data_IF_579451783538
#
_entry.id   IF_579451783538
#
_cell.length_a   1.000
_cell.length_b   1.000
_cell.length_c   1.000
_cell.angle_alpha   90.00
_cell.angle_beta   90.00
_cell.angle_gamma   90.00
#
_symmetry.space_group_name_H-M   'P 1'
#
loop_
_entity.id
_entity.type
_entity.pdbx_description
1 polymer ?
#
# COMPACT_ATOMS: atom_id res chain seq x y z
N UNK A 1 32.63 -5.95 -49.64
CA UNK A 1 33.25 -5.53 -48.32
C UNK A 1 32.40 -4.91 -47.81
N UNK A 2 31.34 -5.02 -46.89
CA UNK A 2 30.49 -3.97 -45.79
C UNK A 2 30.56 -4.28 -44.47
N UNK A 3 31.31 -2.94 -44.03
CA UNK A 3 31.77 -2.87 -42.55
C UNK A 3 30.83 -3.09 -41.43
N UNK A 4 30.53 -3.56 -40.68
CA UNK A 4 29.74 -3.74 -39.80
C UNK A 4 29.68 -2.69 -38.97
N UNK A 5 29.49 -1.82 -38.10
CA UNK A 5 29.24 -0.92 -36.78
C UNK A 5 29.12 -1.68 -35.57
N UNK A 6 29.83 -1.03 -34.53
CA UNK A 6 29.20 -1.54 -32.98
C UNK A 6 28.34 -1.18 -32.73
N UNK A 7 27.46 -1.78 -32.47
CA UNK A 7 26.23 -1.00 -31.65
C UNK A 7 26.53 -0.96 -30.17
N UNK A 8 26.93 -0.04 -29.88
CA UNK A 8 26.93 0.25 -28.51
C UNK A 8 25.98 0.18 -27.66
N UNK A 9 25.90 -0.66 -26.47
CA UNK A 9 25.52 -0.86 -25.55
C UNK A 9 25.31 0.43 -24.11
N UNK A 10 24.40 1.29 -24.67
CA UNK A 10 23.99 2.49 -23.38
C UNK A 10 23.71 1.26 -22.12
N UNK A 11 24.72 1.70 -21.19
CA UNK A 11 24.71 1.33 -19.74
C UNK A 11 23.29 2.09 -18.76
N UNK A 12 22.23 1.74 -18.83
CA UNK A 12 21.38 2.38 -18.05
C UNK A 12 22.06 2.58 -16.55
N UNK A 13 22.14 3.71 -16.53
CA UNK A 13 23.09 4.03 -14.94
C UNK A 13 21.47 4.30 -13.96
N UNK A 14 21.56 3.03 -12.96
CA UNK A 14 20.35 3.85 -11.63
C UNK A 14 20.14 4.85 -11.69
N UNK A 15 19.35 5.93 -11.24
CA UNK A 15 19.36 6.74 -10.81
C UNK A 15 19.87 6.89 -9.02
N UNK A 16 20.80 8.01 -8.59
CA UNK A 16 21.23 7.18 -7.17
C UNK A 16 19.76 7.29 -6.25
N UNK A 17 19.54 6.61 -5.37
CA UNK A 17 18.77 6.84 -4.43
C UNK A 17 18.47 7.83 -3.76
N UNK A 18 17.75 8.61 -3.48
CA UNK A 18 17.75 10.45 -2.99
C UNK A 18 17.16 9.60 -1.50
N UNK A 19 18.52 10.22 -0.25
CA UNK A 19 18.20 10.13 0.94
C UNK A 19 16.97 10.85 1.58
N UNK A 20 15.59 9.78 2.27
CA UNK A 20 14.80 10.14 2.71
C UNK A 20 14.79 11.44 3.67
N UNK A 21 13.88 12.18 3.57
CA UNK A 21 13.85 13.42 4.06
C UNK A 21 13.31 13.36 5.11
N UNK A 22 13.52 14.02 6.44
CA UNK A 22 12.92 13.98 7.99
C UNK A 22 11.07 14.12 7.69
N UNK A 23 11.00 14.40 6.55
CA UNK A 23 9.18 14.67 6.21
C UNK A 23 8.92 13.38 6.15
N UNK A 24 9.73 12.84 5.47
CA UNK A 24 9.10 11.23 4.99
C UNK A 24 9.29 10.22 5.84
N UNK A 25 10.20 10.24 6.92
CA UNK A 25 10.14 10.02 7.91
C UNK A 25 9.32 9.87 8.86
N UNK A 26 9.16 11.29 9.31
CA UNK A 26 7.83 11.69 10.02
C UNK A 26 6.48 11.15 9.17
N UNK A 27 6.62 11.08 8.29
CA UNK A 27 4.94 10.63 7.69
C UNK A 27 4.93 9.29 7.86
N UNK A 28 5.97 8.29 7.88
CA UNK A 28 5.99 7.02 7.56
C UNK A 28 5.70 6.37 9.21
N UNK A 29 6.68 7.37 9.90
CA UNK A 29 6.36 6.86 11.43
C UNK A 29 5.09 6.69 11.74
N UNK A 30 4.33 8.11 11.89
CA UNK A 30 2.99 8.68 12.21
C UNK A 30 2.28 7.91 11.57
N UNK A 31 1.96 7.62 10.14
CA UNK A 31 0.90 6.54 9.61
C UNK A 31 1.41 5.22 9.58
N UNK A 32 2.38 4.88 9.69
CA UNK A 32 2.29 3.36 10.89
C UNK A 32 1.77 3.54 12.24
N UNK A 33 1.96 4.30 13.21
CA UNK A 33 0.95 4.48 14.38
C UNK A 33 -0.30 4.59 14.53
N UNK A 34 -0.69 5.26 13.33
CA UNK A 34 -2.10 4.86 12.84
C UNK A 34 -2.79 3.92 12.47
N UNK A 35 -2.09 3.27 11.11
CA UNK A 35 -2.58 2.47 10.37
C UNK A 35 -2.48 0.63 11.48
N UNK A 36 -1.70 0.88 12.47
CA UNK A 36 -1.45 -0.30 13.74
C UNK A 36 -2.53 0.03 14.85
N UNK A 37 -2.92 1.22 15.18
CA UNK A 37 -4.21 1.51 15.66
C UNK A 37 -3.16 1.62 17.25
N UNK A 38 -2.13 1.93 17.27
CA UNK A 38 -1.41 2.48 18.37
C UNK A 38 -1.20 4.18 18.15
N UNK A 39 -1.60 4.33 17.55
CA UNK A 39 -2.77 6.01 18.03
C UNK A 39 -4.35 5.79 17.49
N UNK A 40 -4.91 5.29 18.22
CA UNK A 40 -6.58 4.74 18.26
C UNK A 40 -7.47 5.70 17.24
N UNK A 41 -8.15 5.64 16.48
CA UNK A 41 -9.60 6.08 16.14
C UNK A 41 -9.77 7.04 17.65
N UNK A 42 -10.05 8.67 16.83
CA UNK A 42 -10.49 9.46 18.00
C UNK A 42 -9.40 10.07 19.17
N UNK A 43 -8.12 9.65 19.24
CA UNK A 43 -7.22 10.10 19.60
C UNK A 43 -6.67 11.30 18.83
N UNK A 44 -7.19 12.24 20.47
CA UNK A 44 -6.16 14.12 20.46
C UNK A 44 -4.46 13.64 20.09
N UNK A 45 -3.95 14.71 18.92
CA UNK A 45 -2.35 14.22 18.83
C UNK A 45 -2.34 15.68 18.86
N UNK A 46 -0.61 16.33 19.44
CA UNK A 46 -0.40 17.35 19.07
C UNK A 46 0.95 17.43 18.06
N UNK A 47 1.45 18.41 17.63
CA UNK A 47 2.74 18.99 16.85
C UNK A 47 3.78 18.43 18.04
N UNK A 48 3.66 19.04 18.88
CA UNK A 48 4.56 18.82 20.09
C UNK A 48 5.28 17.67 20.70
N UNK A 49 3.92 16.86 20.91
CA UNK A 49 3.84 15.50 21.72
C UNK A 49 4.61 14.21 20.66
N UNK A 50 4.21 14.52 19.38
CA UNK A 50 4.77 13.77 18.30
C UNK A 50 6.43 14.35 17.79
N UNK A 51 6.90 15.67 17.92
CA UNK A 51 8.14 15.88 17.73
C UNK A 51 8.83 14.94 18.80
N UNK A 52 8.75 15.44 20.00
CA UNK A 52 9.51 14.97 21.19
C UNK A 52 9.15 13.40 20.77
N UNK A 53 8.11 12.80 20.70
CA UNK A 53 8.40 11.00 20.82
C UNK A 53 8.81 10.30 19.85
N UNK A 54 9.20 11.19 18.71
CA UNK A 54 10.13 10.85 17.29
C UNK A 54 11.21 11.28 17.37
N UNK A 55 11.38 12.57 17.76
CA UNK A 55 13.00 12.63 17.81
C UNK A 55 13.11 13.78 16.38
N UNK A 56 11.94 14.20 15.96
CA UNK A 56 11.57 15.04 14.52
C UNK A 56 11.42 16.37 14.98
N UNK A 57 12.26 16.90 14.39
CA UNK A 57 11.55 18.60 14.22
C UNK A 57 9.96 18.98 13.59
N UNK A 58 9.64 19.86 14.71
CA UNK A 58 8.44 20.47 14.23
C UNK A 58 8.00 20.50 12.81
N UNK A 59 8.83 21.19 12.47
CA UNK A 59 8.70 21.87 10.41
C UNK A 59 8.31 20.34 10.14
N UNK A 60 8.80 19.28 9.67
CA UNK A 60 8.68 18.01 8.91
C UNK A 60 7.59 17.46 9.56
N UNK A 61 6.91 17.04 10.88
CA UNK A 61 6.31 16.74 11.52
C UNK A 61 4.64 17.62 10.94
N UNK A 62 4.55 18.86 11.23
CA UNK A 62 3.76 19.38 10.62
C UNK A 62 3.24 19.28 8.84
N UNK A 63 4.81 19.58 7.94
CA UNK A 63 4.47 18.95 6.58
C UNK A 63 3.42 17.06 6.84
N UNK A 64 4.29 16.21 7.48
CA UNK A 64 3.55 14.95 7.26
C UNK A 64 2.57 15.18 7.90
N UNK A 65 1.65 15.80 8.65
CA UNK A 65 0.55 15.70 9.04
C UNK A 65 -0.72 16.64 8.40
N UNK A 66 0.20 17.21 7.46
CA UNK A 66 -0.86 17.81 6.50
C UNK A 66 -1.09 16.72 5.26
N UNK A 67 0.02 15.82 5.10
CA UNK A 67 -0.04 15.02 3.66
C UNK A 67 -1.13 14.22 4.77
N UNK A 68 -1.00 13.36 5.93
CA UNK A 68 -1.97 12.53 6.27
C UNK A 68 -3.42 13.11 6.24
N UNK A 69 -3.55 14.40 6.82
CA UNK A 69 -4.99 14.58 6.95
C UNK A 69 -5.88 14.88 5.27
N UNK A 70 -4.56 14.91 4.16
CA UNK A 70 -5.07 15.14 2.73
C UNK A 70 -5.37 13.44 2.63
N UNK A 71 -4.60 12.82 2.94
CA UNK A 71 -5.38 11.23 2.93
C UNK A 71 -6.56 11.09 4.09
N UNK A 72 -6.87 11.64 4.60
CA UNK A 72 -7.88 11.52 5.58
C UNK A 72 -7.75 10.68 6.40
N UNK A 73 -6.82 10.10 7.23
CA UNK A 73 -6.42 9.56 8.21
C UNK A 73 -6.18 10.11 9.35
N UNK A 74 -6.39 11.78 9.95
CA UNK A 74 -6.80 13.07 10.73
C UNK A 74 -7.63 13.60 10.40
N UNK A 75 -8.00 14.35 11.56
CA UNK A 75 -8.84 15.95 11.13
C UNK A 75 -7.61 17.05 11.65
N UNK A 76 -7.14 17.99 10.63
CA UNK A 76 -6.31 19.28 11.65
C UNK A 76 -7.68 19.87 11.90
N UNK A 77 -8.20 20.51 13.54
CA UNK A 77 -9.05 21.33 13.95
C UNK A 77 -8.40 22.40 14.79
N UNK A 78 -8.88 23.43 13.87
CA UNK A 78 -8.76 25.00 14.22
C UNK A 78 -8.16 24.99 15.80
N UNK A 79 -7.47 25.27 16.55
CA UNK A 79 -7.45 25.61 17.77
C UNK A 79 -7.70 24.58 18.92
N UNK A 80 -8.17 23.49 18.59
CA UNK A 80 -8.34 21.85 19.23
C UNK A 80 -7.22 20.87 18.90
N UNK A 81 -6.41 20.82 18.22
CA UNK A 81 -5.60 20.21 18.19
C UNK A 81 -6.28 18.94 16.89
N UNK A 82 -5.21 17.96 16.49
CA UNK A 82 -5.46 16.81 15.84
C UNK A 82 -5.69 15.43 16.06
N UNK A 83 -6.88 15.31 15.42
CA UNK A 83 -7.99 14.39 15.77
C UNK A 83 -7.52 13.45 14.74
N UNK A 84 -6.93 11.83 15.54
CA UNK A 84 -7.16 10.51 14.43
C UNK A 84 -8.71 10.53 13.92
N UNK A 85 -9.19 10.33 12.81
CA UNK A 85 -10.19 10.19 12.05
C UNK A 85 -10.69 8.60 12.07
N UNK A 86 -11.81 8.77 12.27
CA UNK A 86 -12.65 7.57 13.02
C UNK A 86 -12.69 6.45 11.65
N UNK A 87 -12.89 5.11 11.93
CA UNK A 87 -13.08 4.21 10.78
C UNK A 87 -14.35 4.16 10.76
N UNK A 88 -15.03 4.30 9.58
CA UNK A 88 -16.43 3.77 9.40
C UNK A 88 -16.57 2.73 7.92
N UNK A 89 -17.30 2.13 8.06
CA UNK A 89 -17.36 1.11 7.13
C UNK A 89 -17.48 1.02 5.52
N UNK A 90 -19.05 1.98 5.89
CA UNK A 90 -19.59 2.00 4.44
C UNK A 90 -18.78 3.45 3.84
N UNK A 91 -18.18 4.08 4.49
CA UNK A 91 -16.69 4.89 3.97
C UNK A 91 -15.80 3.92 3.28
N UNK A 92 -15.49 3.12 3.95
CA UNK A 92 -14.36 1.99 3.57
C UNK A 92 -14.81 1.48 2.26
N UNK A 93 -16.71 0.88 2.29
CA UNK A 93 -17.22 0.27 0.92
C UNK A 93 -16.65 1.51 -0.68
N UNK A 94 -17.15 2.76 0.00
CA UNK A 94 -16.90 3.96 -1.30
C UNK A 94 -14.90 3.78 -1.58
N UNK A 95 -14.04 3.57 -0.63
CA UNK A 95 -13.26 3.56 -1.10
C UNK A 95 -12.58 2.55 -1.71
N UNK A 96 -12.98 1.52 -1.73
CA UNK A 96 -12.83 0.19 -2.39
C UNK A 96 -13.54 0.19 -3.61
N UNK A 97 -14.35 1.31 -3.90
CA UNK A 97 -15.37 1.15 -5.50
C UNK A 97 -13.64 1.91 -6.23
N UNK A 98 -13.41 3.01 -5.63
CA UNK A 98 -12.40 3.92 -6.52
C UNK A 98 -11.14 2.90 -6.44
N UNK A 99 -10.77 2.04 -5.40
CA UNK A 99 -9.32 1.60 -5.21
C UNK A 99 -9.41 0.13 -6.58
N UNK A 100 -10.69 -0.47 -6.41
CA UNK A 100 -10.58 -1.73 -7.49
C UNK A 100 -9.96 -0.95 -9.06
N UNK A 101 -10.93 0.13 -9.36
CA UNK A 101 -10.27 0.61 -10.59
C UNK A 101 -8.89 1.00 -11.03
N UNK A 102 -8.30 1.27 -9.94
CA UNK A 102 -6.93 2.03 -9.34
C UNK A 102 -5.79 0.76 -9.64
N UNK A 103 -6.10 -0.35 -8.66
CA UNK A 103 -5.24 -1.72 -8.42
C UNK A 103 -5.64 -2.44 -10.16
N UNK A 104 -6.53 -2.63 -10.46
CA UNK A 104 -6.35 -3.08 -12.02
C UNK A 104 -5.87 -2.47 -12.83
N UNK A 105 -5.78 -1.19 -13.23
CA UNK A 105 -4.39 -0.26 -13.94
C UNK A 105 -3.29 -0.50 -13.32
N UNK A 106 -3.08 -0.56 -11.87
CA UNK A 106 -1.33 -0.44 -11.45
C UNK A 106 -1.05 -1.63 -11.51
N UNK A 107 -2.10 -2.93 -11.50
CA UNK A 107 -1.54 -4.66 -12.13
C UNK A 107 -1.16 -4.78 -13.30
N UNK A 108 -2.11 -4.32 -13.92
CA UNK A 108 -2.03 -4.34 -15.73
C UNK A 108 -0.71 -3.85 -15.69
N UNK A 109 -0.57 -2.40 -15.86
CA UNK A 109 0.45 -2.04 -16.40
C UNK A 109 1.78 -2.47 -15.66
N UNK A 110 1.89 -2.63 -14.51
CA UNK A 110 2.81 -3.22 -13.93
C UNK A 110 3.55 -4.51 -14.79
N UNK A 111 2.35 -5.46 -14.85
CA UNK A 111 3.00 -6.61 -15.69
C UNK A 111 3.50 -6.34 -17.25
N UNK A 112 2.70 -5.45 -17.74
CA UNK A 112 3.01 -4.92 -19.03
C UNK A 112 4.84 -3.92 -18.85
N UNK A 113 5.12 -3.40 -17.66
CA UNK A 113 5.96 -2.32 -17.86
C UNK A 113 7.48 -2.93 -16.92
N UNK A 114 6.91 -3.85 -15.69
CA UNK A 114 7.81 -4.27 -15.29
C UNK A 114 9.03 -5.09 -15.71
N UNK A 115 10.10 -4.72 -15.07
CA UNK A 115 12.05 -4.90 -15.42
C UNK A 115 11.89 -6.67 -15.17
N UNK A 116 12.66 -7.00 -15.62
CA UNK A 116 12.75 -9.03 -15.36
C UNK A 116 13.41 -8.79 -13.95
N UNK A 117 14.17 -7.43 -13.26
CA UNK A 117 14.52 -8.07 -11.83
C UNK A 117 13.35 -7.66 -11.08
N UNK A 118 12.80 -6.85 -11.62
CA UNK A 118 11.20 -6.92 -10.83
C UNK A 118 9.90 -8.03 -10.68
N UNK A 119 9.94 -8.55 -11.90
CA UNK A 119 9.07 -9.56 -11.82
C UNK A 119 9.98 -10.99 -11.33
N UNK A 120 11.12 -10.75 -11.32
CA UNK A 120 11.52 -11.88 -10.16
C UNK A 120 11.40 -11.38 -8.83
N UNK A 121 11.56 -10.29 -8.40
CA UNK A 121 10.77 -9.72 -7.28
C UNK A 121 9.20 -10.22 -6.60
N UNK A 122 8.17 -10.00 -7.71
CA UNK A 122 6.70 -10.32 -7.97
C UNK A 122 7.18 -11.82 -7.17
N UNK A 123 7.41 -12.82 -8.08
CA UNK A 123 7.45 -14.15 -8.07
C UNK A 123 8.08 -14.61 -6.66
N UNK A 124 9.09 -14.18 -6.13
CA UNK A 124 9.69 -14.46 -5.41
C UNK A 124 8.72 -13.60 -3.39
N UNK A 125 7.85 -12.66 -3.94
CA UNK A 125 6.58 -12.42 -3.39
C UNK A 125 5.61 -13.44 -3.14
N UNK A 126 4.98 -13.59 -4.50
CA UNK A 126 4.02 -14.92 -4.70
C UNK A 126 4.45 -16.09 -3.56
N UNK A 127 5.79 -16.65 -3.81
CA UNK A 127 5.89 -17.80 -3.14
C UNK A 127 6.21 -17.76 -1.67
N UNK A 128 6.66 -16.20 -1.34
CA UNK A 128 6.43 -16.04 0.27
C UNK A 128 4.95 -15.92 0.86
N UNK A 129 3.88 -15.05 -0.16
CA UNK A 129 2.65 -15.18 0.50
C UNK A 129 2.01 -16.58 0.45
N UNK A 130 2.16 -17.91 -0.67
CA UNK A 130 1.89 -18.97 -0.41
C UNK A 130 2.18 -19.80 0.72
N UNK A 131 3.42 -19.59 1.27
CA UNK A 131 3.98 -20.12 2.58
C UNK A 131 3.23 -19.54 3.53
N UNK A 132 2.99 -17.88 3.64
CA UNK A 132 2.15 -16.82 4.94
C UNK A 132 1.12 -17.82 5.22
N UNK A 133 -0.35 -17.91 3.69
CA UNK A 133 -1.20 -18.65 3.33
C UNK A 133 -0.94 -19.99 4.33
N UNK A 134 0.04 -21.11 3.97
CA UNK A 134 -0.12 -22.11 4.83
C UNK A 134 0.20 -22.28 6.59
N UNK A 135 0.79 -21.43 6.61
CA UNK A 135 1.64 -21.47 8.22
C UNK A 135 0.73 -20.71 8.61
N UNK A 136 -0.52 -19.77 8.13
CA UNK A 136 -1.12 -18.89 8.91
C UNK A 136 -0.41 -17.24 9.53
N UNK A 137 0.66 -17.35 9.13
CA UNK A 137 1.31 -16.41 9.42
C UNK A 137 1.49 -15.08 9.45
N UNK A 138 0.28 -13.99 10.17
CA UNK A 138 -0.29 -12.99 9.64
C UNK A 138 1.45 -11.86 9.50
N UNK A 139 2.45 -11.80 10.62
CA UNK A 139 3.65 -11.09 10.52
C UNK A 139 4.15 -10.92 8.62
N UNK A 140 4.11 -12.28 8.37
CA UNK A 140 4.73 -12.36 7.02
C UNK A 140 4.00 -11.88 6.02
N UNK A 141 3.00 -12.30 5.75
CA UNK A 141 1.59 -11.67 5.04
C UNK A 141 1.48 -10.44 5.14
N UNK A 142 1.52 -9.42 6.09
CA UNK A 142 1.49 -8.13 6.27
C UNK A 142 2.67 -7.42 5.69
N UNK A 143 4.11 -7.81 5.98
CA UNK A 143 5.43 -7.65 5.22
C UNK A 143 5.40 -7.51 3.81
N UNK A 144 4.97 -8.93 3.51
CA UNK A 144 4.80 -8.97 2.03
C UNK A 144 3.83 -8.50 0.97
N UNK A 145 2.47 -8.01 2.30
CA UNK A 145 1.60 -7.50 1.74
C UNK A 145 2.04 -5.90 1.28
N UNK A 146 2.75 -5.17 2.46
CA UNK A 146 3.22 -4.31 1.69
C UNK A 146 4.26 -3.41 0.71
N UNK A 147 5.28 -4.77 0.82
CA UNK A 147 6.57 -5.26 -0.48
C UNK A 147 5.20 -5.40 -1.43
N UNK A 148 4.39 -6.03 -1.32
CA UNK A 148 3.76 -5.92 -3.14
C UNK A 148 3.16 -5.01 -3.69
N UNK A 149 2.26 -4.15 -2.87
CA UNK A 149 1.60 -2.86 -3.09
C UNK A 149 2.73 -1.64 -3.71
N UNK A 150 3.67 -2.02 -2.66
CA UNK A 150 5.03 -0.69 -3.24
C UNK A 150 5.28 -1.35 -4.42
N UNK A 151 6.20 -2.07 -4.70
CA UNK A 151 6.43 -2.97 -5.99
C UNK A 151 5.20 -2.48 -7.61
N UNK A 152 4.23 -3.14 -6.98
CA UNK A 152 2.94 -2.51 -7.70
C UNK A 152 2.45 -1.55 -8.48
N UNK A 153 2.94 -0.06 -7.74
CA UNK A 153 2.94 1.16 -7.68
C UNK A 153 4.21 1.58 -8.57
N UNK A 154 5.31 0.84 -7.83
CA UNK A 154 6.50 1.79 -8.78
C UNK A 154 7.09 0.90 -9.96
N UNK A 155 6.44 -0.47 -9.86
CA UNK A 155 6.37 -0.90 -11.65
C UNK A 155 5.26 -0.64 -12.73
N UNK A 156 4.20 -0.21 -12.14
CA UNK A 156 3.51 0.24 -12.94
C UNK A 156 3.76 1.74 -13.97
N UNK A 157 4.90 2.58 -13.37
CA UNK A 157 5.52 3.78 -13.97
C UNK A 157 4.48 4.56 -14.39
N UNK A 158 3.23 5.00 -13.46
CA UNK A 158 2.12 5.80 -13.20
C UNK A 158 2.05 6.14 -12.46
N UNK A 159 2.83 8.03 -12.29
CA UNK A 159 2.58 9.07 -11.49
C UNK A 159 2.12 9.11 -10.85
N UNK A 160 0.46 9.42 -11.27
CA UNK A 160 -0.90 9.93 -11.28
C UNK A 160 -1.70 8.84 -10.77
N UNK A 161 -1.68 7.49 -11.18
CA UNK A 161 -2.51 6.49 -10.34
C UNK A 161 -1.45 6.47 -9.14
N UNK A 162 -0.61 6.24 -9.04
CA UNK A 162 0.62 6.34 -7.75
C UNK A 162 0.12 7.09 -6.35
N UNK A 163 -0.14 8.76 -6.87
CA UNK A 163 -0.67 9.37 -6.13
C UNK A 163 -2.09 9.37 -5.45
N UNK A 164 -3.17 8.83 -6.86
CA UNK A 164 -4.11 8.31 -6.32
C UNK A 164 -4.33 7.25 -5.77
N UNK A 165 -3.51 6.67 -5.70
CA UNK A 165 -3.90 5.28 -4.45
C UNK A 165 -2.91 5.72 -3.10
N UNK A 166 -1.90 6.58 -3.25
CA UNK A 166 -1.75 6.81 -1.67
C UNK A 166 -2.82 7.70 -1.27
N UNK A 167 -4.22 8.20 -1.41
CA UNK A 167 -5.25 8.64 -0.99
C UNK A 167 -5.72 7.89 -0.52
N UNK A 168 -5.78 6.77 -0.76
CA UNK A 168 -6.64 5.49 -0.47
C UNK A 168 -6.11 4.03 0.45
N UNK A 169 -4.89 4.14 0.51
CA UNK A 169 -4.22 2.97 0.71
C UNK A 169 -3.86 2.95 2.24
N UNK A 170 -3.68 4.21 2.75
CA UNK A 170 -3.92 4.33 4.85
C UNK A 170 -4.96 3.76 5.26
N UNK A 171 -6.21 3.99 4.35
CA UNK A 171 -7.33 4.16 5.23
C UNK A 171 -7.72 2.39 5.30
N UNK A 172 -7.67 2.09 3.24
CA UNK A 172 -7.77 0.46 3.65
C UNK A 172 -7.28 -0.23 4.55
N UNK A 173 -5.88 -0.08 4.79
CA UNK A 173 -4.48 -0.68 5.86
C UNK A 173 -5.32 -0.63 6.70
N UNK A 174 -5.40 0.13 7.46
CA UNK A 174 -5.97 0.49 8.54
C UNK A 174 -7.34 0.07 9.20
N UNK A 175 -8.22 0.03 7.91
CA UNK A 175 -9.38 -0.86 8.40
C UNK A 175 -9.07 -2.28 8.23
N UNK A 176 -8.46 -2.76 7.62
CA UNK A 176 -7.63 -4.25 7.88
C UNK A 176 -7.48 -4.62 9.22
N UNK A 177 -6.24 -3.56 9.10
CA UNK A 177 -5.81 -4.23 10.70
C UNK A 177 -6.64 -4.27 11.73
N UNK A 178 -7.61 -3.34 12.07
CA UNK A 178 -9.07 -3.23 12.90
C UNK A 178 -9.57 -4.77 12.58
N UNK A 179 -10.11 -5.18 11.80
CA UNK A 179 -11.16 -6.12 11.57
C UNK A 179 -10.65 -7.08 11.40
N UNK A 180 -9.09 -7.87 10.52
CA UNK A 180 -8.97 -9.33 9.94
C UNK A 180 -8.77 -9.85 11.26
N UNK A 181 -8.70 -10.16 12.32
CA UNK A 181 -8.68 -10.93 13.47
C UNK A 181 -10.13 -11.66 13.39
N UNK A 182 -10.88 -10.99 13.29
CA UNK A 182 -12.03 -11.01 13.41
C UNK A 182 -13.16 -11.86 12.45
N UNK A 183 -12.95 -11.38 11.34
CA UNK A 183 -13.80 -11.70 10.17
C UNK A 183 -12.98 -12.25 8.73
N UNK A 184 -11.54 -12.23 8.73
CA UNK A 184 -10.89 -12.75 7.89
C UNK A 184 -10.33 -13.85 7.90
N UNK A 185 -10.42 -14.47 6.47
CA UNK A 185 -9.18 -16.09 6.11
C UNK A 185 -8.58 -15.38 5.71
N UNK A 186 -7.22 -15.31 6.55
CA UNK A 186 -6.07 -15.00 6.29
C UNK A 186 -5.75 -15.56 5.30
N UNK A 187 -5.23 -16.89 5.58
CA UNK A 187 -4.76 -17.96 4.38
C UNK A 187 -5.52 -17.46 2.72
N UNK A 188 -6.55 -17.91 2.62
CA UNK A 188 -7.07 -17.38 1.13
C UNK A 188 -6.74 -15.90 1.34
N UNK A 189 -6.83 -14.75 1.80
CA UNK A 189 -6.45 -13.47 1.35
C UNK A 189 -4.91 -13.21 1.09
N UNK A 190 -3.83 -14.33 1.74
CA UNK A 190 -2.64 -14.05 1.09
C UNK A 190 -2.59 -14.86 0.04
N UNK A 191 -3.43 -16.05 -0.16
CA UNK A 191 -3.14 -16.88 -1.85
C UNK A 191 -3.95 -15.56 -3.02
N UNK A 192 -4.62 -15.23 -2.61
CA UNK A 192 -5.38 -14.10 -3.66
C UNK A 192 -4.49 -12.99 -4.17
N UNK A 193 -3.91 -12.36 -3.19
CA UNK A 193 -2.53 -11.73 -3.30
C UNK A 193 -1.15 -12.34 -4.08
N UNK A 194 -0.73 -13.91 -3.97
CA UNK A 194 0.13 -14.40 -4.34
C UNK A 194 -0.55 -14.68 -5.63
N UNK A 195 -1.28 -14.96 -6.11
CA UNK A 195 -1.97 -14.88 -7.32
C UNK A 195 -2.06 -13.61 -8.20
N UNK A 196 -2.05 -12.54 -7.40
CA UNK A 196 -1.99 -11.25 -8.38
C UNK A 196 -0.26 -11.20 -8.29
N UNK A 197 0.81 -11.45 -7.83
CA UNK A 197 1.80 -11.08 -7.63
C UNK A 197 2.36 -11.85 -8.78
N UNK A 198 1.93 -13.75 -9.16
CA UNK A 198 2.17 -14.25 -9.58
C UNK A 198 1.71 -14.22 -11.36
N UNK A 199 0.68 -13.52 -11.62
CA UNK A 199 0.62 -12.95 -12.84
C UNK A 199 1.22 -11.96 -13.47
N UNK A 200 1.42 -10.83 -12.15
CA UNK A 200 2.17 -9.42 -12.27
C UNK A 200 3.73 -10.05 -12.74
N UNK A 201 4.47 -11.00 -12.37
CA UNK A 201 5.92 -11.61 -12.33
C UNK A 201 6.14 -12.53 -13.63
N UNK A 202 4.60 -12.97 -14.35
CA UNK A 202 4.83 -13.45 -15.34
C UNK A 202 4.41 -12.27 -16.97
N UNK A 203 4.02 -11.54 -16.26
CA UNK A 203 3.27 -10.41 -17.17
C UNK A 203 2.29 -10.52 -18.02
N UNK A 204 1.50 -11.49 -17.74
CA UNK A 204 0.09 -11.58 -17.87
C UNK A 204 -0.55 -10.50 -17.21
N UNK A 205 -0.84 -9.38 -18.38
CA UNK A 205 -1.76 -8.17 -17.79
C UNK A 205 -3.24 -8.32 -17.90
N UNK A 206 -3.90 -9.47 -18.40
CA UNK A 206 -4.73 -10.07 -18.50
C UNK A 206 -5.32 -10.34 -16.97
N UNK A 207 -4.10 -11.61 -16.73
CA UNK A 207 -4.41 -12.46 -15.78
C UNK A 207 -4.18 -11.41 -14.22
N UNK A 208 -3.23 -10.65 -14.22
CA UNK A 208 -3.15 -9.58 -13.27
C UNK A 208 -4.51 -8.81 -12.72
N UNK A 209 -4.77 -8.57 -14.19
CA UNK A 209 -6.37 -7.54 -13.45
C UNK A 209 -7.52 -8.54 -13.31
N UNK A 210 -7.53 -9.58 -13.72
CA UNK A 210 -8.27 -10.48 -13.07
C UNK A 210 -8.03 -11.19 -11.76
N UNK A 211 -6.97 -11.59 -11.10
CA UNK A 211 -6.33 -11.69 -10.16
C UNK A 211 -6.75 -10.45 -9.02
N UNK A 212 -6.48 -9.45 -9.42
CA UNK A 212 -6.96 -8.33 -8.40
C UNK A 212 -8.61 -8.03 -8.18
N UNK A 213 -9.11 -7.94 -9.23
CA UNK A 213 -11.04 -8.46 -9.27
C UNK A 213 -11.23 -9.24 -8.25
N UNK A 214 -10.59 -10.20 -8.07
CA UNK A 214 -10.87 -11.66 -7.10
C UNK A 214 -10.29 -11.43 -5.77
N UNK A 215 -9.42 -10.62 -5.83
CA UNK A 215 -8.60 -9.76 -4.39
C UNK A 215 -9.61 -9.09 -3.98
N UNK A 216 -10.55 -8.38 -5.29
CA UNK A 216 -10.82 -7.02 -4.06
C UNK A 216 -12.56 -7.32 -3.83
N UNK A 217 -13.01 -8.73 -4.30
CA UNK A 217 -14.34 -9.24 -4.17
C UNK A 217 -14.22 -9.83 -2.51
N UNK A 218 -13.30 -10.20 -2.74
CA UNK A 218 -12.82 -10.89 -0.92
C UNK A 218 -13.22 -9.74 -0.17
N UNK A 219 -11.84 -8.97 -0.89
CA UNK A 219 -11.84 -7.40 0.39
C UNK A 219 -13.09 -6.51 1.10
N UNK A 220 -13.84 -6.94 -0.51
CA UNK A 220 -15.31 -6.12 -0.46
C UNK A 220 -16.13 -6.83 0.84
N UNK A 221 -16.12 -8.46 0.27
CA UNK A 221 -16.98 -9.29 1.26
C UNK A 221 -16.96 -9.04 2.69
N UNK A 222 -15.64 -8.87 2.74
CA UNK A 222 -14.83 -8.95 4.21
C UNK A 222 -15.53 -7.46 4.92
N UNK A 223 -15.42 -6.74 4.38
CA UNK A 223 -15.77 -5.39 4.50
C UNK A 223 -17.58 -5.35 4.94
N UNK A 224 -18.09 -6.18 4.04
CA UNK A 224 -19.27 -6.00 4.46
C UNK A 224 -19.66 -6.73 5.26
N UNK A 225 -18.91 -8.15 5.80
CA UNK A 225 -18.94 -8.89 6.89
C UNK A 225 -19.02 -8.19 7.92
N UNK A 226 -18.10 -6.94 8.24
CA UNK A 226 -17.64 -5.97 9.55
C UNK A 226 -18.58 -5.13 9.76
N UNK A 227 -20.10 -4.59 8.53
CA UNK A 227 -20.97 -3.71 9.04
C UNK A 227 -22.04 -4.79 9.29
N UNK A 228 -22.73 -5.95 8.99
CA UNK A 228 -23.14 -7.06 9.48
C UNK A 228 -23.31 -7.53 10.77
N UNK A 229 -21.12 -7.23 11.49
CA UNK A 229 -21.58 -7.85 13.17
C UNK A 229 -21.43 -6.64 13.72
N UNK A 230 -22.10 -5.85 13.59
CA UNK A 230 -22.50 -4.62 14.69
C UNK A 230 -23.87 -4.10 14.52
#
# INVERSE_FOLDING_TARGET
MARHAPTSKVKTVSAPERPETLTEQAYKQIEELIVTLRLKPGHVLSEQSLSASLGIGRTPIREALQKLALEGLITILPRKGILVSEINPHSQLRVLEVRRELERLLSRASAERATEGEKERFLTIARGMEKAARTNNDIVFMRLDRELNQLIVDAARNDYAARAMRLLQGLSRRFWYMHYRMTADLPLCARLHANQALAIGRGDAKGAAAATDRLMDYVESFTRATVQSR
#
